data_IF_872779421008
#
_entry.id   IF_872779421008
#
_cell.length_a   1.000
_cell.length_b   1.000
_cell.length_c   1.000
_cell.angle_alpha   90.00
_cell.angle_beta   90.00
_cell.angle_gamma   90.00
#
_symmetry.space_group_name_H-M   'P 1'
#
loop_
_entity.id
_entity.type
_entity.pdbx_description
1 polymer ?
#
# COMPACT_ATOMS: atom_id res chain seq x y z
N UNK A 1 -3.88 38.69 1.17
CA UNK A 1 -3.37 38.03 -0.71
C UNK A 1 -2.48 37.16 0.41
N UNK A 2 -2.46 35.82 -0.20
CA UNK A 2 -1.25 35.39 0.20
C UNK A 2 -0.97 35.62 -1.04
N UNK A 3 0.62 35.96 -0.81
CA UNK A 3 2.04 36.16 -2.07
C UNK A 3 2.31 34.85 -2.48
N UNK A 4 2.73 34.89 -3.55
CA UNK A 4 2.94 33.44 -4.32
C UNK A 4 4.22 32.61 -3.74
N UNK A 5 4.62 33.44 -3.10
CA UNK A 5 5.86 32.58 -2.18
C UNK A 5 5.30 31.46 -1.09
N UNK A 6 4.27 31.96 -0.34
CA UNK A 6 3.59 31.38 0.83
C UNK A 6 3.19 29.21 -0.15
N UNK A 7 3.05 29.74 -1.40
CA UNK A 7 2.25 28.16 -1.88
C UNK A 7 3.54 27.26 -2.03
N UNK A 8 4.84 27.84 -1.93
CA UNK A 8 5.93 26.80 -2.47
C UNK A 8 5.99 25.94 -1.03
N UNK A 9 5.80 26.75 0.04
CA UNK A 9 6.25 26.71 1.75
C UNK A 9 4.93 25.62 1.96
N UNK A 10 3.87 25.28 0.98
CA UNK A 10 3.26 24.72 1.96
C UNK A 10 3.40 23.10 1.30
N UNK A 11 3.86 23.03 0.01
CA UNK A 11 3.79 21.42 -0.54
C UNK A 11 5.05 21.22 0.22
N UNK A 12 6.18 21.40 0.78
CA UNK A 12 7.46 21.48 1.10
C UNK A 12 6.99 20.75 2.92
N UNK A 13 6.46 21.83 3.71
CA UNK A 13 5.85 21.59 4.96
C UNK A 13 5.41 20.48 4.84
N UNK A 14 4.11 20.13 4.13
CA UNK A 14 3.39 18.95 4.02
C UNK A 14 3.90 17.77 3.76
N UNK A 15 5.33 18.08 3.39
CA UNK A 15 6.51 16.94 2.59
C UNK A 15 6.72 16.19 3.99
N UNK A 16 7.25 17.34 4.23
CA UNK A 16 7.84 17.13 6.09
C UNK A 16 7.19 16.57 6.88
N UNK A 17 5.75 16.85 7.15
CA UNK A 17 4.97 16.78 7.77
C UNK A 17 4.60 15.20 7.69
N UNK A 18 4.56 14.89 6.37
CA UNK A 18 4.27 13.42 5.75
C UNK A 18 5.74 12.42 6.24
N UNK A 19 6.38 13.16 6.11
CA UNK A 19 8.02 12.45 6.47
C UNK A 19 8.08 11.98 8.09
N UNK A 20 7.82 12.79 8.93
CA UNK A 20 7.86 12.65 10.02
C UNK A 20 6.51 11.58 11.10
N UNK A 21 5.50 11.96 10.35
CA UNK A 21 4.72 10.68 9.99
C UNK A 21 4.82 9.56 9.81
N UNK A 22 5.82 9.40 8.55
CA UNK A 22 6.02 7.73 8.54
C UNK A 22 7.05 7.29 9.50
N UNK A 23 8.34 8.15 10.03
CA UNK A 23 9.23 7.74 10.96
C UNK A 23 8.62 7.59 11.80
N UNK A 24 7.80 8.28 12.48
CA UNK A 24 7.24 7.82 13.83
C UNK A 24 5.98 6.83 13.53
N UNK A 25 6.00 6.34 12.64
CA UNK A 25 4.59 4.96 12.51
C UNK A 25 3.54 5.54 12.72
N UNK A 26 2.69 6.70 12.29
CA UNK A 26 1.92 7.32 13.01
C UNK A 26 0.74 6.39 12.19
N UNK A 27 -0.31 6.14 12.55
CA UNK A 27 -1.31 5.36 11.96
C UNK A 27 -2.04 6.55 10.88
N UNK A 28 -1.81 7.48 10.88
CA UNK A 28 -2.38 8.93 9.88
C UNK A 28 -1.37 10.00 9.24
N UNK A 29 -0.90 9.28 7.97
CA UNK A 29 -0.10 10.25 7.42
C UNK A 29 -1.12 10.94 6.14
N UNK A 30 -0.38 12.28 6.61
CA UNK A 30 -1.82 13.18 5.76
C UNK A 30 -0.88 14.00 4.50
N UNK A 31 -1.10 12.24 3.23
CA UNK A 31 -0.49 12.25 1.77
C UNK A 31 -2.12 13.90 1.47
N UNK A 32 -3.07 13.54 1.45
CA UNK A 32 -4.16 14.29 0.88
C UNK A 32 -3.67 15.89 0.85
N UNK A 33 -3.13 16.04 1.77
CA UNK A 33 -2.89 17.89 2.19
C UNK A 33 -2.48 18.34 1.32
N UNK A 34 -1.71 17.66 0.38
CA UNK A 34 -1.20 18.07 -0.95
C UNK A 34 -1.27 17.56 -1.88
N UNK A 35 -0.98 18.25 -3.54
CA UNK A 35 -1.24 17.28 -4.50
C UNK A 35 0.14 16.43 -4.67
N UNK A 36 1.09 16.82 -4.46
CA UNK A 36 2.14 16.45 -4.14
C UNK A 36 3.13 15.23 -3.56
N UNK A 37 2.48 15.43 -2.22
CA UNK A 37 2.62 13.97 -1.82
C UNK A 37 1.02 12.98 -2.04
N UNK A 38 0.18 13.43 -2.39
CA UNK A 38 -0.95 12.71 -3.21
C UNK A 38 -0.09 11.66 -4.52
N UNK A 39 0.67 12.23 -4.97
CA UNK A 39 0.73 11.56 -6.03
C UNK A 39 2.12 10.63 -5.44
N UNK A 40 2.82 11.13 -4.34
CA UNK A 40 4.17 10.26 -3.89
C UNK A 40 3.74 9.67 -3.03
N UNK A 41 2.53 8.97 -3.14
CA UNK A 41 2.05 8.19 -1.65
C UNK A 41 2.64 6.90 -1.78
N UNK A 42 2.88 6.03 -3.10
CA UNK A 42 3.52 5.09 -3.26
C UNK A 42 5.09 4.80 -3.13
N UNK A 43 5.66 6.39 -3.49
CA UNK A 43 6.88 6.53 -3.26
C UNK A 43 7.80 6.42 -1.54
N UNK A 44 6.30 7.11 -0.88
CA UNK A 44 6.81 7.24 0.32
C UNK A 44 6.42 6.79 1.62
N UNK A 45 6.61 5.73 1.96
CA UNK A 45 5.83 4.33 2.69
C UNK A 45 5.03 3.14 1.94
N UNK A 46 4.86 3.46 0.75
CA UNK A 46 4.19 2.27 -0.29
C UNK A 46 5.01 1.53 -0.98
N UNK A 47 4.88 1.12 -2.07
CA UNK A 47 4.94 -0.18 -2.91
C UNK A 47 6.07 0.32 -3.96
N UNK A 48 6.69 1.35 -3.93
CA UNK A 48 7.81 1.61 -5.01
C UNK A 48 9.21 1.39 -3.57
N UNK A 49 10.33 1.18 -4.61
CA UNK A 49 11.91 1.48 -4.40
C UNK A 49 11.97 3.46 -4.50
N UNK A 50 12.44 3.95 -3.45
CA UNK A 50 12.25 5.10 -3.47
C UNK A 50 13.57 5.62 -3.34
N UNK A 51 14.38 6.74 -4.01
CA UNK A 51 15.60 7.13 -3.36
C UNK A 51 15.24 8.76 -3.24
N UNK A 52 15.61 9.22 -2.70
CA UNK A 52 15.64 10.93 -2.27
C UNK A 52 16.47 11.24 -2.25
N UNK A 53 17.54 12.55 -3.93
CA UNK A 53 18.61 13.21 -3.64
C UNK A 53 18.09 14.79 -3.01
N UNK A 54 19.37 14.88 -2.16
CA UNK A 54 19.60 16.08 -0.94
C UNK A 54 20.48 16.94 -2.03
N UNK A 55 20.20 18.03 -2.67
CA UNK A 55 21.42 18.66 -3.03
C UNK A 55 21.70 19.82 -2.02
N UNK A 56 22.78 20.21 -2.17
CA UNK A 56 23.26 21.16 -0.66
C UNK A 56 24.09 22.36 -1.48
N UNK A 57 24.15 23.45 -1.06
CA UNK A 57 25.16 24.23 -1.39
C UNK A 57 26.71 24.18 -0.38
N UNK A 58 27.54 24.01 -1.09
CA UNK A 58 29.15 24.33 0.02
C UNK A 58 29.14 25.65 0.34
N UNK A 59 28.37 26.56 0.13
CA UNK A 59 28.59 28.10 0.39
C UNK A 59 27.99 28.70 2.18
N UNK A 60 29.22 28.94 2.71
CA UNK A 60 29.04 29.40 4.29
C UNK A 60 27.59 29.98 4.15
N UNK A 61 27.00 30.74 3.30
CA UNK A 61 25.89 31.70 3.35
C UNK A 61 24.35 31.11 3.27
N UNK A 62 24.73 29.19 2.94
CA UNK A 62 23.49 28.79 2.71
C UNK A 62 23.63 27.64 3.59
N UNK A 63 24.67 27.68 4.79
CA UNK A 63 24.47 27.08 5.78
C UNK A 63 23.42 26.49 6.57
N UNK A 64 22.22 27.15 7.12
CA UNK A 64 21.03 27.13 7.49
C UNK A 64 19.90 26.10 6.65
N UNK A 65 20.13 26.65 5.71
CA UNK A 65 19.03 26.30 4.19
C UNK A 65 19.75 24.58 3.84
N UNK A 66 21.39 24.59 4.19
CA UNK A 66 21.87 22.67 3.52
C UNK A 66 21.75 22.45 5.09
N UNK A 67 21.31 22.69 6.80
CA UNK A 67 21.42 22.03 7.37
C UNK A 67 20.05 21.25 7.15
N UNK A 68 19.66 22.19 7.36
CA UNK A 68 17.89 21.59 6.73
C UNK A 68 17.35 20.74 5.56
N UNK A 69 18.06 21.10 5.11
CA UNK A 69 17.99 19.95 3.46
C UNK A 69 18.63 18.24 3.96
N UNK A 70 19.52 18.53 5.20
CA UNK A 70 20.28 17.26 5.37
C UNK A 70 19.57 16.83 6.79
N UNK A 71 18.99 17.68 7.68
CA UNK A 71 17.77 17.06 8.53
C UNK A 71 16.91 16.25 7.78
N UNK A 72 16.48 16.89 7.00
CA UNK A 72 15.12 16.24 6.16
C UNK A 72 15.80 14.90 5.32
N UNK A 73 16.80 14.81 4.80
CA UNK A 73 17.37 13.67 4.04
C UNK A 73 17.71 12.80 5.41
N UNK A 74 18.14 13.38 6.49
CA UNK A 74 18.02 12.28 7.66
C UNK A 74 16.95 11.55 7.99
N UNK A 75 16.13 12.57 8.08
CA UNK A 75 14.48 11.57 8.55
C UNK A 75 14.12 10.75 7.74
N UNK A 76 14.43 11.02 5.97
CA UNK A 76 13.65 10.48 5.03
C UNK A 76 14.40 9.04 4.67
N UNK A 77 15.30 8.94 5.62
CA UNK A 77 16.32 7.75 5.27
C UNK A 77 15.82 6.45 6.13
N UNK A 78 14.89 7.39 7.02
CA UNK A 78 14.15 6.02 7.94
C UNK A 78 12.59 5.51 7.77
N UNK A 79 12.48 6.12 6.32
CA UNK A 79 11.33 5.60 5.89
C UNK A 79 11.38 4.41 5.64
N UNK A 80 10.43 3.61 5.83
CA UNK A 80 10.37 2.19 4.87
C UNK A 80 9.30 1.68 4.33
N UNK A 81 9.63 1.31 2.86
CA UNK A 81 8.78 1.40 1.90
C UNK A 81 8.86 -0.42 1.56
N UNK A 82 7.86 -1.04 1.04
CA UNK A 82 7.20 -2.33 0.95
C UNK A 82 7.55 -2.62 -0.68
N UNK A 83 8.58 -2.16 -1.44
CA UNK A 83 8.62 -2.66 -2.51
C UNK A 83 8.08 -4.03 -2.93
N UNK A 84 6.97 -4.10 -3.95
CA UNK A 84 6.55 -5.20 -4.68
C UNK A 84 6.71 -5.28 -6.19
N UNK A 85 6.92 -6.24 -6.67
CA UNK A 85 7.26 -6.32 -8.28
C UNK A 85 5.55 -6.02 -8.61
N UNK A 86 5.58 -5.45 -9.56
CA UNK A 86 4.77 -5.19 -10.60
C UNK A 86 4.26 -6.14 -11.88
N UNK A 87 4.10 -7.21 -11.28
CA UNK A 87 3.44 -8.31 -12.05
C UNK A 87 2.51 -7.86 -13.00
N UNK A 88 2.73 -7.76 -14.10
CA UNK A 88 1.53 -7.85 -15.66
C UNK A 88 0.67 -8.86 -15.58
N UNK A 89 -0.33 -9.47 -14.64
CA UNK A 89 -1.03 -10.38 -14.86
C UNK A 89 -1.93 -10.06 -16.22
N UNK A 90 -1.43 -11.60 -16.92
CA UNK A 90 -2.10 -12.32 -18.49
C UNK A 90 -3.55 -11.12 -18.65
N UNK A 91 -4.21 -10.46 -19.44
CA UNK A 91 -5.42 -10.22 -19.83
C UNK A 91 -6.60 -11.82 -19.48
N UNK A 92 -5.95 -12.86 -20.04
CA UNK A 92 -6.62 -13.99 -19.89
C UNK A 92 -6.61 -14.59 -18.55
N UNK A 93 -5.53 -14.66 -17.47
CA UNK A 93 -5.79 -15.10 -16.51
C UNK A 93 -6.89 -14.12 -15.60
N UNK A 94 -6.57 -12.16 -15.70
CA UNK A 94 -7.76 -11.79 -15.22
C UNK A 94 -8.80 -12.08 -15.41
N UNK A 95 -9.03 -12.23 -16.84
CA UNK A 95 -10.59 -12.26 -17.14
C UNK A 95 -10.85 -13.62 -16.60
N UNK A 96 -10.18 -14.77 -16.63
CA UNK A 96 -10.81 -16.31 -15.62
C UNK A 96 -11.07 -16.01 -14.49
N UNK A 97 -10.36 -15.37 -13.84
CA UNK A 97 -10.60 -15.27 -12.53
C UNK A 97 -11.48 -14.64 -12.22
N UNK A 98 -12.14 -13.30 -12.89
CA UNK A 98 -13.10 -12.56 -12.79
C UNK A 98 -14.37 -13.46 -13.44
N UNK A 99 -14.26 -13.62 -13.95
CA UNK A 99 -15.52 -15.11 -14.60
C UNK A 99 -15.98 -16.08 -13.58
N UNK A 100 -14.74 -15.94 -12.95
CA UNK A 100 -15.14 -16.96 -11.47
C UNK A 100 -15.48 -16.65 -10.54
N UNK A 101 -15.38 -14.92 -10.23
CA UNK A 101 -15.71 -14.24 -8.90
C UNK A 101 -16.94 -14.43 -9.46
N UNK A 102 -17.24 -13.89 -10.35
CA UNK A 102 -18.84 -13.67 -10.84
C UNK A 102 -19.99 -14.95 -10.90
N UNK A 103 -19.14 -16.65 -11.14
CA UNK A 103 -20.03 -17.53 -11.29
C UNK A 103 -20.05 -17.48 -9.29
N UNK A 104 -19.03 -17.32 -8.80
CA UNK A 104 -19.55 -18.02 -7.13
C UNK A 104 -20.69 -16.68 -7.23
N UNK A 105 -20.17 -15.53 -7.14
CA UNK A 105 -21.50 -14.52 -6.57
C UNK A 105 -22.68 -14.73 -6.92
N UNK A 106 -22.89 -15.32 -8.30
CA UNK A 106 -24.26 -15.37 -7.97
C UNK A 106 -24.82 -17.01 -7.95
N UNK A 107 -23.89 -17.74 -7.59
CA UNK A 107 -24.27 -18.91 -6.75
C UNK A 107 -24.70 -18.32 -5.74
N UNK A 108 -23.90 -18.01 -4.56
CA UNK A 108 -23.97 -17.05 -3.36
C UNK A 108 -25.43 -16.27 -3.48
N UNK A 109 -25.95 -15.54 -4.32
CA UNK A 109 -26.74 -15.17 -4.54
C UNK A 109 -28.29 -16.10 -4.52
N UNK A 110 -28.10 -16.85 -5.38
CA UNK A 110 -29.07 -18.16 -5.77
C UNK A 110 -29.54 -18.67 -4.06
N UNK A 111 -27.95 -19.14 -3.98
CA UNK A 111 -28.42 -19.61 -2.23
C UNK A 111 -29.21 -19.07 -1.25
N UNK A 112 -28.88 -17.43 -0.98
CA UNK A 112 -29.24 -16.75 -0.24
C UNK A 112 -30.87 -16.28 -0.55
N UNK A 113 -31.25 -16.27 -1.98
CA UNK A 113 -33.10 -15.79 -1.95
C UNK A 113 -33.50 -17.18 -1.99
N UNK A 114 -33.00 -18.34 -2.10
CA UNK A 114 -33.86 -19.39 -1.69
C UNK A 114 -34.09 -20.36 -0.11
N UNK A 115 -33.21 -19.12 0.52
CA UNK A 115 -33.75 -19.46 2.20
C UNK A 115 -32.91 -20.70 2.34
N UNK A 116 -32.24 -21.66 1.81
CA UNK A 116 -31.62 -22.99 2.25
C UNK A 116 -30.36 -22.56 2.76
N UNK A 117 -30.26 -22.50 3.80
CA UNK A 117 -28.89 -22.11 5.21
C UNK A 117 -27.85 -23.14 4.92
N UNK A 118 -26.40 -22.21 4.73
CA UNK A 118 -25.32 -22.74 4.43
C UNK A 118 -25.48 -23.77 3.02
N UNK A 119 -25.23 -23.13 2.25
CA UNK A 119 -24.33 -24.29 0.79
C UNK A 119 -23.54 -23.58 0.22
N UNK A 120 -22.13 -24.30 0.78
CA UNK A 120 -20.75 -24.17 -0.13
C UNK A 120 -20.65 -24.87 -1.35
N UNK A 121 -20.27 -24.24 -2.16
CA UNK A 121 -19.71 -25.35 -3.66
C UNK A 121 -19.63 -26.30 -3.16
N UNK A 122 -19.82 -27.60 -4.19
CA UNK A 122 -19.29 -28.80 -4.35
C UNK A 122 -17.77 -28.78 -4.30
N UNK A 123 -17.45 -28.30 -5.21
CA UNK A 123 -15.80 -27.83 -5.44
C UNK A 123 -15.47 -27.28 -4.03
N UNK A 124 -15.73 -26.57 -2.63
CA UNK A 124 -14.86 -25.90 -1.83
C UNK A 124 -15.49 -26.96 -0.82
N UNK A 125 -16.38 -27.48 -1.01
CA UNK A 125 -16.50 -29.05 0.24
C UNK A 125 -15.83 -29.81 0.34
N UNK A 126 -15.41 -29.91 -0.93
CA UNK A 126 -14.43 -31.27 -1.88
C UNK A 126 -13.05 -31.03 -1.09
N UNK A 127 -13.43 -29.73 -1.74
CA UNK A 127 -11.44 -28.89 -1.04
C UNK A 127 -11.32 -29.00 0.46
N UNK A 128 -12.29 -28.54 1.15
CA UNK A 128 -12.31 -28.69 2.51
C UNK A 128 -12.58 -30.36 3.15
N UNK A 129 -12.78 -30.78 2.76
CA UNK A 129 -12.75 -32.23 3.08
C UNK A 129 -11.55 -33.57 2.66
N UNK A 130 -10.95 -32.82 1.81
CA UNK A 130 -9.58 -33.56 1.08
C UNK A 130 -8.59 -33.02 2.27
N UNK A 131 -8.39 -31.34 2.78
CA UNK A 131 -7.72 -31.14 3.73
C UNK A 131 -8.12 -31.02 4.94
N UNK A 132 -9.36 -31.88 5.44
CA UNK A 132 -9.42 -32.09 6.45
C UNK A 132 -9.17 -33.75 6.42
N UNK A 133 -9.08 -34.24 5.50
CA UNK A 133 -8.74 -36.14 5.48
C UNK A 133 -7.09 -36.43 5.43
N UNK A 134 -6.24 -34.74 4.66
CA UNK A 134 -4.98 -35.02 4.88
C UNK A 134 -4.34 -34.53 6.16
N UNK A 135 -4.85 -33.85 6.82
CA UNK A 135 -4.89 -32.89 8.58
C UNK A 135 -5.01 -34.93 9.28
N UNK A 136 -6.27 -35.65 9.22
CA UNK A 136 -6.49 -36.06 9.50
C UNK A 136 -5.39 -37.76 9.61
N UNK A 137 -5.28 -37.72 8.65
CA UNK A 137 -4.39 -39.13 8.22
C UNK A 137 -2.83 -38.33 8.48
N UNK A 138 -2.81 -37.15 8.69
CA UNK A 138 -1.20 -37.11 9.30
C UNK A 138 -1.13 -37.22 11.07
N UNK A 139 -2.30 -36.66 11.91
CA UNK A 139 -2.71 -37.46 12.79
C UNK A 139 -3.08 -38.85 13.51
N UNK A 140 -2.88 -39.43 12.39
CA UNK A 140 -2.71 -41.39 12.45
C UNK A 140 -1.73 -41.65 12.42
N UNK A 141 -0.67 -40.94 11.49
CA UNK A 141 0.55 -41.58 11.60
C UNK A 141 1.69 -41.19 12.13
N UNK A 142 1.41 -40.17 13.47
CA UNK A 142 2.62 -39.58 14.34
C UNK A 142 2.39 -40.48 15.88
#
# INVERSE_FOLDING_TARGET
MITPDQERDVSLLTLGRVINALVEHSPHVPYRDSKLTRILRDSLGGKTKTCIIATISPSAYCMEETLSTLDYASRAKSIKNKPEANQKVSKVVLLKDLYMEIDRMKEDIRAAREKNGVYISHERFAKEEAEKKVIYLFSISS
#
